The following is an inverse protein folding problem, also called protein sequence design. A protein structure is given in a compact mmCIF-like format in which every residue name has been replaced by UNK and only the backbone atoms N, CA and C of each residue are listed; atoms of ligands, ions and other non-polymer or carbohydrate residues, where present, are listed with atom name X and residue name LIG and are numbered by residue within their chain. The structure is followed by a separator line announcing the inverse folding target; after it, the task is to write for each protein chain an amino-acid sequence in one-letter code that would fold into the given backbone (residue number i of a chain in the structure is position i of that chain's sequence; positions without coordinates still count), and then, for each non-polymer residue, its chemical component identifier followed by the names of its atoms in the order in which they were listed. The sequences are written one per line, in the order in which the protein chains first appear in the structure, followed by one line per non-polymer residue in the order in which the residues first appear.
data_IF_808485327395
#
_entry.id   IF_808485327395
#
_cell.length_a   1.000
_cell.length_b   1.000
_cell.length_c   1.000
_cell.angle_alpha   90.00
_cell.angle_beta   90.00
_cell.angle_gamma   90.00
#
_symmetry.space_group_name_H-M   'P 1'
#
loop_
_entity.id
_entity.type
_entity.pdbx_description
1 polymer ?
#
# COMPACT_ATOMS: atom_id res chain seq x y z
N UNK A 1 7.99 15.55 -7.75
CA UNK A 1 9.11 14.21 -7.56
C UNK A 1 9.27 13.64 -9.06
N UNK A 2 10.40 13.92 -9.87
CA UNK A 2 10.93 13.46 -10.62
C UNK A 2 11.81 11.92 -10.20
N UNK A 3 12.54 10.92 -10.93
CA UNK A 3 12.81 10.22 -10.69
C UNK A 3 13.13 8.85 -11.96
N UNK A 4 14.37 7.66 -11.56
CA UNK A 4 14.37 6.82 -12.99
C UNK A 4 14.51 5.65 -11.68
N UNK A 5 14.36 4.47 -12.22
CA UNK A 5 14.20 3.08 -11.33
C UNK A 5 14.18 2.04 -12.71
N UNK A 6 15.42 1.34 -12.54
CA UNK A 6 16.16 0.53 -13.53
C UNK A 6 16.55 -0.27 -12.39
N UNK A 7 16.31 -1.96 -13.24
CA UNK A 7 16.94 -3.21 -12.51
C UNK A 7 15.80 -3.81 -13.21
N UNK A 8 16.42 -5.30 -12.41
CA UNK A 8 15.59 -6.21 -13.22
C UNK A 8 15.95 -7.23 -11.96
N UNK A 9 14.92 -8.54 -11.77
CA UNK A 9 13.99 -9.79 -11.45
C UNK A 9 14.57 -10.66 -11.60
N UNK A 10 14.80 -11.55 -10.74
CA UNK A 10 14.81 -13.02 -11.15
C UNK A 10 13.66 -13.54 -10.22
N UNK A 11 12.90 -14.20 -10.91
CA UNK A 11 11.50 -15.07 -10.58
C UNK A 11 11.55 -16.59 -10.61
N UNK A 12 11.43 -17.76 -9.76
CA UNK A 12 11.45 -18.84 -9.79
C UNK A 12 10.03 -19.65 -9.34
N UNK A 13 8.75 -20.30 -10.04
CA UNK A 13 7.76 -20.56 -9.86
C UNK A 13 8.25 -22.31 -9.35
N UNK A 14 8.56 -22.55 -8.66
CA UNK A 14 8.75 -24.15 -7.88
C UNK A 14 7.29 -25.23 -8.22
N UNK A 15 6.32 -24.36 -8.00
CA UNK A 15 5.21 -24.81 -8.00
C UNK A 15 4.57 -23.71 -8.39
N UNK A 16 2.84 -23.89 -9.05
CA UNK A 16 2.00 -23.15 -9.54
C UNK A 16 1.60 -21.77 -8.75
N UNK A 17 1.06 -22.37 -7.95
CA UNK A 17 0.83 -21.23 -6.98
C UNK A 17 2.36 -20.57 -5.74
N UNK A 18 3.43 -20.99 -6.09
CA UNK A 18 4.17 -20.39 -5.35
C UNK A 18 5.32 -19.76 -6.11
N UNK A 19 5.35 -18.36 -6.02
CA UNK A 19 6.60 -17.49 -6.40
C UNK A 19 7.72 -17.64 -5.35
N UNK A 20 8.90 -17.22 -5.61
CA UNK A 20 9.99 -16.87 -4.73
C UNK A 20 11.00 -15.63 -5.68
N UNK A 21 11.45 -15.00 -5.79
CA UNK A 21 12.37 -14.25 -6.42
C UNK A 21 12.85 -13.25 -5.82
N UNK A 22 13.94 -12.65 -6.34
CA UNK A 22 14.73 -11.47 -5.68
C UNK A 22 15.37 -10.42 -7.00
N UNK A 23 15.71 -9.36 -6.78
CA UNK A 23 16.45 -8.76 -7.69
C UNK A 23 16.78 -7.36 -7.37
N UNK A 24 17.79 -6.81 -7.97
CA UNK A 24 18.73 -5.48 -7.90
C UNK A 24 17.88 -4.09 -9.00
N UNK A 25 17.96 -3.12 -8.24
CA UNK A 25 16.99 -1.92 -8.76
C UNK A 25 18.56 -0.94 -8.52
N UNK A 26 18.57 -0.01 -9.50
CA UNK A 26 18.89 1.53 -9.19
C UNK A 26 18.00 2.73 -9.31
N UNK A 27 17.74 3.19 -8.27
CA UNK A 27 16.74 4.85 -7.82
C UNK A 27 17.43 5.86 -7.78
N UNK A 28 16.96 6.45 -8.74
CA UNK A 28 17.50 7.91 -8.65
C UNK A 28 16.10 9.04 -9.01
N UNK A 29 16.24 9.55 -7.36
CA UNK A 29 14.98 10.27 -7.15
C UNK A 29 15.23 11.53 -6.76
N UNK A 30 14.21 12.52 -7.32
CA UNK A 30 14.72 13.84 -7.22
C UNK A 30 13.91 14.82 -6.91
N UNK A 31 13.59 15.38 -5.42
CA UNK A 31 13.10 16.18 -5.09
C UNK A 31 12.93 17.79 -5.75
N UNK A 32 11.70 18.44 -5.93
CA UNK A 32 12.12 19.91 -6.25
C UNK A 32 10.59 20.31 -6.37
N UNK A 33 10.84 22.06 -6.48
CA UNK A 33 9.63 22.98 -6.29
C UNK A 33 8.27 22.37 -7.62
N UNK A 34 6.69 22.48 -7.09
CA UNK A 34 6.35 21.75 -8.12
C UNK A 34 5.94 22.81 -9.32
N UNK A 35 5.47 22.13 -11.03
CA UNK A 35 5.24 23.02 -11.55
C UNK A 35 4.04 23.81 -11.90
N UNK A 36 3.13 23.74 -10.66
CA UNK A 36 1.48 24.40 -10.83
C UNK A 36 1.66 25.79 -9.95
N UNK A 37 1.67 27.13 -10.69
CA UNK A 37 1.68 27.90 -9.86
C UNK A 37 0.47 28.42 -9.07
N UNK A 38 -0.65 27.53 -9.22
CA UNK A 38 -1.57 27.49 -8.04
C UNK A 38 -1.70 27.12 -6.48
N UNK A 39 -0.69 26.12 -6.68
CA UNK A 39 -0.20 25.83 -5.09
C UNK A 39 1.42 26.41 -4.75
N UNK A 40 1.63 26.52 -3.83
CA UNK A 40 2.67 26.83 -2.87
C UNK A 40 3.76 25.52 -3.23
N UNK A 41 5.50 26.18 -3.51
CA UNK A 41 5.88 25.16 -3.29
C UNK A 41 6.41 24.39 -2.37
N UNK A 42 6.62 22.97 -2.30
CA UNK A 42 6.49 21.91 -1.07
C UNK A 42 8.15 23.02 -0.14
N UNK A 43 8.85 23.74 -1.09
CA UNK A 43 10.05 24.13 -0.33
C UNK A 43 9.65 25.20 0.29
N UNK A 44 8.89 26.25 0.01
CA UNK A 44 7.87 26.92 0.91
C UNK A 44 7.32 26.94 1.86
N UNK A 45 6.69 25.88 1.95
CA UNK A 45 6.13 25.28 3.11
C UNK A 45 6.38 24.35 4.20
N UNK A 46 7.42 23.41 4.00
CA UNK A 46 8.32 22.69 4.97
C UNK A 46 9.58 23.16 4.78
N UNK A 47 10.39 22.95 6.18
CA UNK A 47 11.50 23.31 6.24
C UNK A 47 12.08 21.93 6.25
N UNK A 48 13.65 21.57 5.64
CA UNK A 48 14.51 20.58 5.57
C UNK A 48 15.27 20.22 6.63
N UNK A 49 15.10 20.54 7.83
CA UNK A 49 15.46 20.40 9.15
C UNK A 49 14.48 19.47 10.00
N UNK A 50 12.94 19.80 9.37
CA UNK A 50 12.35 19.53 10.17
C UNK A 50 11.50 17.78 8.99
N UNK A 51 11.97 17.64 8.18
CA UNK A 51 11.52 16.61 6.83
C UNK A 51 13.04 15.84 6.19
N UNK A 52 13.12 14.68 6.87
CA UNK A 52 14.12 13.65 6.72
C UNK A 52 14.12 13.57 5.17
N UNK A 53 15.30 13.90 4.55
CA UNK A 53 15.68 14.01 2.85
C UNK A 53 14.93 14.64 2.27
N UNK A 54 14.37 16.01 3.04
CA UNK A 54 14.08 16.89 1.81
C UNK A 54 14.76 17.70 1.26
N UNK A 55 14.74 18.09 -0.38
CA UNK A 55 15.30 19.00 -0.93
C UNK A 55 16.70 18.26 -1.27
N UNK A 56 16.95 17.00 -0.91
CA UNK A 56 18.09 16.35 -1.21
C UNK A 56 17.64 15.19 -2.28
N UNK A 57 18.32 15.18 -3.60
CA UNK A 57 18.28 13.95 -4.67
C UNK A 57 19.04 13.20 -3.92
N UNK A 58 18.39 11.52 -4.17
CA UNK A 58 18.80 9.94 -3.32
C UNK A 58 19.15 9.45 -4.10
N UNK A 59 19.87 8.63 -4.39
CA UNK A 59 20.48 7.50 -5.09
C UNK A 59 20.68 6.20 -4.22
N UNK A 60 19.77 5.39 -4.71
CA UNK A 60 19.77 4.34 -4.24
C UNK A 60 20.14 2.66 -5.16
N UNK A 61 20.99 1.77 -4.44
CA UNK A 61 20.84 0.79 -4.93
C UNK A 61 19.77 0.16 -4.10
N UNK A 62 19.28 -0.36 -4.54
CA UNK A 62 18.07 -1.54 -3.50
C UNK A 62 18.08 -3.31 -4.06
N UNK A 63 18.76 -4.06 -3.11
CA UNK A 63 18.74 -5.48 -3.29
C UNK A 63 17.49 -5.79 -2.60
N UNK A 64 16.46 -6.42 -3.12
CA UNK A 64 15.31 -7.10 -3.00
C UNK A 64 15.30 -8.59 -2.63
N UNK A 65 14.11 -9.58 -1.84
CA UNK A 65 13.98 -10.92 -2.01
C UNK A 65 12.49 -10.72 -1.60
N UNK A 66 12.00 -11.35 -2.21
CA UNK A 66 9.89 -11.96 -2.24
C UNK A 66 9.87 -13.09 -2.28
N UNK A 67 8.26 -13.86 -1.45
CA UNK A 67 7.75 -15.02 -1.49
C UNK A 67 6.43 -14.25 -1.42
N UNK A 68 5.70 -15.30 -2.10
CA UNK A 68 4.21 -14.82 -2.91
C UNK A 68 3.56 -16.36 -2.77
N UNK A 69 2.59 -16.59 -1.81
CA UNK A 69 1.63 -17.97 -2.10
C UNK A 69 0.34 -16.98 -2.69
N UNK A 70 -0.11 -17.65 -4.11
CA UNK A 70 -1.34 -16.94 -4.02
C UNK A 70 -2.40 -18.38 -4.32
N UNK A 71 -3.24 -18.99 -3.90
CA UNK A 71 -4.25 -20.11 -3.64
C UNK A 71 -5.53 -19.21 -3.92
N UNK A 72 -5.76 -18.37 -4.48
CA UNK A 72 -6.92 -18.10 -4.75
C UNK A 72 -7.94 -18.53 -5.97
N UNK A 73 -8.82 -18.61 -5.72
CA UNK A 73 -9.86 -19.22 -7.19
C UNK A 73 -9.35 -18.49 -8.46
N UNK A 74 -10.11 -17.41 -8.16
CA UNK A 74 -9.68 -16.43 -9.08
C UNK A 74 -9.33 -15.20 -8.82
N UNK A 75 -7.86 -14.94 -9.32
CA UNK A 75 -6.82 -13.80 -8.90
C UNK A 75 -7.76 -12.31 -9.57
N UNK A 76 -8.70 -12.13 -10.76
CA UNK A 76 -9.38 -11.42 -10.67
C UNK A 76 -10.50 -10.76 -10.14
N UNK A 77 -11.25 -12.00 -9.59
CA UNK A 77 -12.26 -11.71 -9.04
C UNK A 77 -12.39 -13.18 -8.09
N UNK A 78 -11.81 -13.06 -6.93
CA UNK A 78 -11.66 -13.84 -5.85
C UNK A 78 -12.41 -13.85 -4.69
N UNK A 79 -13.06 -15.00 -4.43
CA UNK A 79 -14.30 -15.46 -3.51
C UNK A 79 -13.78 -16.75 -2.47
N UNK A 80 -12.80 -17.19 -2.89
CA UNK A 80 -11.94 -18.16 -1.84
C UNK A 80 -10.76 -18.28 -2.32
N UNK A 81 -9.94 -18.98 -1.14
CA UNK A 81 -8.44 -18.84 -0.73
C UNK A 81 -7.63 -17.55 0.08
N UNK A 82 -6.63 -17.51 -0.69
CA UNK A 82 -6.07 -16.09 -0.17
C UNK A 82 -4.22 -16.01 -0.70
N UNK A 83 -4.17 -14.93 -1.12
CA UNK A 83 -2.81 -14.51 -1.67
C UNK A 83 -1.72 -14.05 -0.26
N UNK A 84 -0.99 -14.28 -0.28
CA UNK A 84 0.04 -14.22 1.11
C UNK A 84 1.93 -13.90 0.46
N UNK A 85 2.01 -12.58 0.64
CA UNK A 85 3.64 -11.94 0.59
C UNK A 85 4.02 -11.57 1.49
N UNK A 86 5.74 -11.94 1.24
CA UNK A 86 6.05 -11.33 2.19
C UNK A 86 7.50 -10.56 1.16
N UNK A 87 8.00 -9.81 1.47
CA UNK A 87 8.95 -8.71 0.60
C UNK A 87 10.42 -8.17 1.32
N UNK A 88 11.33 -8.42 1.60
CA UNK A 88 12.63 -7.71 2.25
C UNK A 88 13.12 -6.98 0.86
N UNK A 89 13.26 -5.76 1.38
CA UNK A 89 14.35 -4.67 0.92
C UNK A 89 15.52 -4.33 1.55
N UNK A 90 16.57 -3.80 0.99
CA UNK A 90 17.92 -3.64 1.33
C UNK A 90 17.84 -2.30 0.72
N UNK A 91 18.02 -1.28 1.28
CA UNK A 91 18.23 0.17 0.34
C UNK A 91 19.79 0.70 0.64
N UNK A 92 20.67 1.24 0.02
CA UNK A 92 21.86 1.86 0.28
C UNK A 92 22.26 3.02 -0.79
N UNK A 93 22.53 4.20 0.34
CA UNK A 93 22.34 5.43 -0.25
C UNK A 93 23.65 5.33 -0.70
N UNK A 94 24.03 5.49 -2.47
CA UNK A 94 24.99 5.78 -3.36
C UNK A 94 25.96 6.96 -3.02
N UNK A 95 24.90 7.91 -2.82
CA UNK A 95 25.49 9.53 -2.67
C UNK A 95 25.75 10.10 -1.37
N UNK A 96 25.18 10.22 -0.34
CA UNK A 96 25.29 11.09 0.82
C UNK A 96 25.64 9.70 1.79
N UNK A 97 25.29 8.56 1.68
CA UNK A 97 25.39 7.66 3.30
C UNK A 97 24.68 7.98 4.25
N UNK A 98 23.72 8.55 3.77
CA UNK A 98 23.05 9.45 5.31
C UNK A 98 21.42 8.34 5.54
N UNK A 99 21.07 8.00 4.45
CA UNK A 99 19.69 6.88 4.39
C UNK A 99 19.82 5.99 3.34
N UNK A 100 20.24 5.07 4.26
CA UNK A 100 20.73 3.85 4.23
C UNK A 100 19.59 2.77 5.33
N UNK A 101 18.64 1.77 4.78
CA UNK A 101 17.60 1.31 5.52
C UNK A 101 17.02 -0.31 5.28
N UNK A 102 16.56 -0.86 6.21
CA UNK A 102 15.98 -2.18 5.57
C UNK A 102 14.52 -2.01 5.73
N UNK A 103 13.70 -2.67 4.76
CA UNK A 103 12.16 -2.63 4.91
C UNK A 103 11.67 -4.14 4.21
N UNK A 104 10.74 -4.46 5.51
CA UNK A 104 10.02 -5.22 5.48
C UNK A 104 8.95 -5.25 4.97
N UNK A 105 8.15 -5.69 3.93
CA UNK A 105 6.72 -5.41 3.56
C UNK A 105 6.22 -7.11 3.80
N UNK A 106 4.65 -6.99 4.10
CA UNK A 106 4.24 -7.86 4.54
C UNK A 106 2.66 -7.43 4.31
N UNK A 107 2.18 -8.52 3.22
CA UNK A 107 0.45 -8.38 2.09
C UNK A 107 0.04 -10.08 2.23
N UNK A 108 -1.34 -10.12 3.28
CA UNK A 108 -1.99 -11.15 3.18
C UNK A 108 -3.40 -10.60 2.96
N UNK A 109 -3.86 -11.45 2.26
CA UNK A 109 -5.32 -11.16 1.45
C UNK A 109 -6.28 -12.69 1.56
N UNK A 110 -7.09 -12.92 2.29
CA UNK A 110 -7.92 -13.58 2.43
C UNK A 110 -9.21 -14.05 2.13
N UNK A 111 -10.20 -14.84 1.46
CA UNK A 111 -11.14 -14.51 1.40
C UNK A 111 -12.16 -15.88 1.35
N UNK A 112 -13.00 -15.33 2.54
CA UNK A 112 -13.69 -16.85 3.04
C UNK A 112 -14.93 -17.01 2.32
N UNK A 113 -15.78 -18.05 1.80
CA UNK A 113 -17.02 -17.95 0.81
C UNK A 113 -17.86 -18.30 2.21
N UNK A 114 -19.09 -17.43 2.09
CA UNK A 114 -19.75 -17.56 3.45
C UNK A 114 -21.04 -18.53 2.28
N UNK A 115 -21.99 -19.22 3.59
CA UNK A 115 -22.79 -20.34 3.41
C UNK A 115 -23.83 -20.06 2.17
N UNK A 116 -24.12 -19.04 2.05
CA UNK A 116 -24.90 -18.46 0.70
C UNK A 116 -23.58 -18.01 -0.56
N UNK A 117 -23.42 -19.23 -1.42
CA UNK A 117 -22.47 -18.90 -2.64
C UNK A 117 -22.35 -17.39 -3.14
N UNK A 118 -22.83 -16.99 -2.98
CA UNK A 118 -23.06 -15.83 -3.96
C UNK A 118 -22.42 -14.00 -2.73
N UNK A 119 -21.51 -14.85 -1.54
CA UNK A 119 -21.66 -13.52 -0.64
C UNK A 119 -19.99 -14.45 -0.19
N UNK A 120 -19.05 -13.19 0.05
CA UNK A 120 -17.91 -13.50 0.52
C UNK A 120 -17.38 -12.38 1.84
N UNK A 121 -16.48 -12.88 2.50
CA UNK A 121 -15.32 -11.82 3.62
C UNK A 121 -14.28 -12.20 2.86
N UNK A 122 -14.13 -10.96 2.35
CA UNK A 122 -12.54 -10.32 1.90
C UNK A 122 -12.17 -10.25 3.43
N UNK A 123 -10.78 -10.41 3.26
CA UNK A 123 -10.07 -9.94 4.67
C UNK A 123 -8.64 -9.66 3.76
N UNK A 124 -8.29 -8.49 4.64
CA UNK A 124 -6.50 -8.13 4.29
C UNK A 124 -6.11 -7.08 5.03
N UNK A 125 -4.61 -7.81 5.19
CA UNK A 125 -3.55 -7.42 6.22
C UNK A 125 -2.59 -6.99 5.77
N UNK A 126 -1.89 -5.53 5.80
CA UNK A 126 -0.64 -4.89 5.18
C UNK A 126 0.04 -4.35 6.10
N UNK A 127 1.43 -4.77 6.30
CA UNK A 127 2.37 -3.82 7.25
C UNK A 127 3.78 -3.94 6.42
N UNK A 128 3.99 -2.43 6.42
CA UNK A 128 5.52 -2.61 6.31
C UNK A 128 6.57 -1.53 7.30
N UNK A 129 7.30 -1.97 7.33
CA UNK A 129 8.34 -1.77 8.32
C UNK A 129 9.36 -1.36 8.36
N UNK A 130 9.81 -0.40 7.86
CA UNK A 130 10.99 0.21 7.85
C UNK A 130 12.47 0.65 8.82
N UNK A 131 13.55 0.45 8.89
CA UNK A 131 14.66 0.44 10.36
C UNK A 131 15.02 0.68 9.45
N UNK A 132 15.93 2.33 9.10
CA UNK A 132 17.27 2.81 9.14
C UNK A 132 18.41 2.49 10.08
N UNK A 133 19.62 2.22 9.46
CA UNK A 133 21.05 2.12 9.89
C UNK A 133 20.98 3.02 10.87
N UNK A 134 22.23 2.76 11.33
CA UNK A 134 22.02 3.00 12.75
C UNK A 134 22.47 4.00 12.59
N UNK A 135 22.67 5.53 12.79
CA UNK A 135 22.93 7.58 12.46
C UNK A 135 22.26 7.61 11.32
N UNK A 136 21.53 6.83 10.48
CA UNK A 136 20.52 7.43 9.20
C UNK A 136 19.38 7.49 9.13
N UNK A 137 18.92 7.92 8.50
CA UNK A 137 17.14 8.44 8.29
C UNK A 137 16.35 7.80 6.86
N UNK A 138 15.76 7.59 7.33
CA UNK A 138 14.53 7.16 5.48
C UNK A 138 14.25 8.49 5.40
N UNK A 139 14.14 8.74 3.91
CA UNK A 139 14.06 9.91 3.42
C UNK A 139 12.01 9.80 3.52
N UNK A 140 11.71 11.11 3.54
CA UNK A 140 9.73 11.10 3.57
C UNK A 140 9.33 10.53 2.28
N UNK A 141 10.06 10.58 0.62
CA UNK A 141 9.78 9.95 -0.13
C UNK A 141 9.64 8.13 0.13
N UNK A 142 10.41 7.67 0.56
CA UNK A 142 10.44 6.77 1.05
C UNK A 142 9.75 6.18 1.95
N UNK A 143 8.87 6.84 2.92
CA UNK A 143 8.39 6.04 4.10
C UNK A 143 7.18 5.87 3.42
N UNK A 144 6.14 4.87 3.98
CA UNK A 144 5.19 4.49 3.98
C UNK A 144 3.90 5.29 4.49
N UNK A 145 3.06 5.13 3.63
CA UNK A 145 1.86 6.09 3.65
C UNK A 145 0.57 5.51 3.50
N UNK A 146 -0.32 5.67 4.51
CA UNK A 146 -1.85 5.97 4.89
C UNK A 146 -3.01 6.77 4.06
N UNK A 147 -3.58 6.15 3.51
CA UNK A 147 -5.09 7.07 3.50
C UNK A 147 -5.20 6.70 1.72
N UNK A 148 -6.14 7.13 0.87
CA UNK A 148 -6.58 7.03 -0.38
C UNK A 148 -7.40 5.36 -0.42
N UNK A 149 -7.45 5.31 -2.25
CA UNK A 149 -8.56 4.37 -2.44
C UNK A 149 -8.17 2.79 -1.84
N UNK A 150 -6.93 2.96 -1.65
CA UNK A 150 -6.29 1.33 -1.48
C UNK A 150 -5.74 0.77 -0.11
N UNK A 151 -5.89 1.93 0.78
CA UNK A 151 -5.81 1.66 2.30
C UNK A 151 -6.92 2.09 3.25
N UNK A 152 -6.86 3.25 3.82
CA UNK A 152 -8.02 4.45 4.24
C UNK A 152 -8.76 4.91 3.36
N UNK A 153 -9.86 4.48 2.84
CA UNK A 153 -10.68 4.99 2.05
C UNK A 153 -11.34 6.35 1.83
N UNK A 154 -11.73 6.83 3.65
CA UNK A 154 -12.33 7.33 4.15
C UNK A 154 -11.27 9.00 4.12
N UNK A 155 -10.32 8.43 3.73
CA UNK A 155 -8.79 10.05 3.64
C UNK A 155 -8.84 10.04 2.43
N UNK A 156 -7.85 11.11 2.59
CA UNK A 156 -6.90 11.38 1.05
C UNK A 156 -5.74 10.84 0.97
N UNK A 157 -4.98 10.75 -0.45
CA UNK A 157 -3.98 9.65 -0.59
C UNK A 157 -2.55 10.51 0.23
N UNK A 158 -1.66 9.88 0.71
CA UNK A 158 -0.67 10.24 1.80
C UNK A 158 -1.11 11.12 2.88
N UNK A 159 -2.44 10.78 3.19
CA UNK A 159 -2.91 11.57 4.65
C UNK A 159 -2.06 11.48 5.73
N UNK A 160 -1.56 10.17 5.88
CA UNK A 160 -0.63 9.61 6.93
C UNK A 160 0.45 9.01 6.41
N UNK A 161 1.81 9.52 7.03
CA UNK A 161 2.89 9.00 6.96
C UNK A 161 4.06 9.02 7.92
N UNK A 162 4.80 7.97 7.76
CA UNK A 162 5.70 7.72 8.69
C UNK A 162 6.77 6.68 8.69
N UNK A 163 7.55 5.84 9.51
CA UNK A 163 8.61 4.89 9.07
C UNK A 163 7.94 3.64 8.80
N UNK A 164 6.49 3.03 9.87
CA UNK A 164 6.26 1.89 9.80
C UNK A 164 4.49 2.29 9.76
N UNK A 165 3.76 1.65 9.00
CA UNK A 165 2.38 1.09 8.99
C UNK A 165 2.17 -0.04 9.35
N UNK A 166 0.72 -0.29 9.35
CA UNK A 166 -0.07 -1.41 9.48
C UNK A 166 -1.30 -0.88 9.13
N UNK A 167 -2.15 -1.81 8.05
CA UNK A 167 -3.26 -1.48 7.60
C UNK A 167 -4.34 -2.74 7.86
N UNK A 168 -5.39 -3.27 8.20
CA UNK A 168 -6.71 -4.28 8.22
C UNK A 168 -7.75 -3.38 7.47
N UNK A 169 -8.33 -4.42 6.74
CA UNK A 169 -9.51 -3.99 5.71
C UNK A 169 -10.28 -5.35 5.70
N UNK A 170 -11.52 -5.24 6.01
CA UNK A 170 -12.57 -6.66 6.22
C UNK A 170 -13.80 -5.72 4.83
N UNK A 171 -13.78 -6.68 4.19
CA UNK A 171 -15.47 -6.50 2.97
C UNK A 171 -16.25 -7.62 2.97
N UNK A 172 -17.28 -7.15 3.30
CA UNK A 172 -18.68 -8.66 2.93
C UNK A 172 -19.27 -7.99 1.78
N UNK A 173 -18.53 -8.38 0.66
CA UNK A 173 -19.11 -8.92 -0.55
C UNK A 173 -20.46 -9.31 -0.61
N UNK A 174 -21.77 -9.19 -1.55
CA UNK A 174 -22.57 -9.84 -2.07
C UNK A 174 -23.03 -9.76 -3.29
N UNK A 175 -22.83 -10.56 -4.38
CA UNK A 175 -23.72 -10.70 -5.66
C UNK A 175 -25.16 -9.60 -5.62
N UNK A 176 -25.44 -8.35 -5.89
CA UNK A 176 -26.56 -7.92 -5.85
C UNK A 176 -27.36 -7.41 -7.41
N UNK A 177 -26.89 -8.14 -8.30
CA UNK A 177 -26.93 -8.38 -10.15
C UNK A 177 -26.35 -8.97 -10.58
N UNK A 178 -25.96 -9.51 -11.84
CA UNK A 178 -24.96 -10.66 -12.20
C UNK A 178 -23.92 -9.85 -12.61
N UNK A 179 -23.38 -8.85 -13.05
CA UNK A 179 -22.88 -7.83 -13.36
C UNK A 179 -21.81 -6.31 -11.82
N UNK A 180 -22.66 -6.54 -10.77
CA UNK A 180 -22.94 -6.05 -9.61
C UNK A 180 -22.89 -6.63 -8.26
N UNK A 181 -21.68 -6.13 -7.64
CA UNK A 181 -21.71 -6.97 -6.38
C UNK A 181 -21.81 -5.61 -5.45
N UNK A 182 -22.44 -5.54 -4.47
CA UNK A 182 -22.57 -4.52 -3.20
C UNK A 182 -21.48 -5.12 -2.48
N UNK A 183 -21.13 -4.18 -1.67
CA UNK A 183 -19.87 -4.17 -0.63
C UNK A 183 -20.15 -3.30 0.45
N UNK A 184 -20.09 -3.96 1.85
CA UNK A 184 -19.46 -3.05 3.04
C UNK A 184 -18.35 -3.56 3.86
N UNK A 185 -17.82 -2.24 4.08
CA UNK A 185 -16.18 -2.29 4.48
C UNK A 185 -15.93 -1.34 5.45
N UNK A 186 -14.85 -2.07 6.04
CA UNK A 186 -14.53 -0.86 7.34
C UNK A 186 -12.65 -1.41 6.79
N UNK A 187 -12.59 -0.07 7.06
CA UNK A 187 -10.35 -0.37 7.23
C UNK A 187 -9.91 0.45 8.17
N UNK A 188 -8.97 -0.42 9.19
CA UNK A 188 -8.50 0.16 9.99
C UNK A 188 -7.00 0.58 10.22
N UNK A 189 -5.97 1.68 9.89
CA UNK A 189 -4.59 1.47 10.26
C UNK A 189 -4.41 2.82 10.90
N UNK A 190 -2.85 2.61 10.65
CA UNK A 190 -1.92 3.26 11.84
C UNK A 190 -0.57 3.37 10.81
N UNK A 191 -0.29 4.63 10.91
CA UNK A 191 1.53 4.85 10.75
C UNK A 191 1.85 5.07 12.31
N UNK A 192 3.50 4.63 12.29
CA UNK A 192 4.07 5.14 14.06
C UNK A 192 5.78 5.27 13.29
N UNK A 193 6.52 5.82 14.37
CA UNK A 193 8.08 5.88 13.83
C UNK A 193 8.32 4.70 13.91
N UNK A 194 8.12 4.05 15.32
CA UNK A 194 8.39 2.37 15.67
C UNK A 194 7.78 1.64 15.60
N UNK A 195 7.94 0.51 15.46
CA UNK A 195 6.96 -0.75 15.67
C UNK A 195 6.00 -0.78 16.88
N UNK A 196 7.24 -0.60 18.23
CA UNK A 196 6.78 -0.13 19.51
C UNK A 196 5.66 0.78 19.92
N UNK A 197 5.57 1.82 19.40
CA UNK A 197 4.72 3.08 19.17
C UNK A 197 3.62 2.76 18.36
N UNK A 198 2.96 1.49 17.59
CA UNK A 198 1.86 1.41 17.21
C UNK A 198 1.55 0.55 18.48
N UNK A 199 -0.72 1.36 18.77
CA UNK A 199 -1.17 0.92 19.96
C UNK A 199 -2.50 0.81 18.99
N UNK A 200 -3.73 0.20 19.84
CA UNK A 200 -4.93 0.58 19.20
C UNK A 200 -5.39 1.72 19.36
N UNK A 201 -5.07 2.13 20.62
CA UNK A 201 -5.65 3.79 20.18
C UNK A 201 -5.72 5.00 19.34
N UNK A 202 -4.31 4.32 18.81
CA UNK A 202 -3.75 5.28 17.42
C UNK A 202 -4.05 4.90 16.29
N UNK A 203 -4.99 3.95 16.38
CA UNK A 203 -5.78 4.08 14.99
C UNK A 203 -6.37 4.60 14.30
N UNK A 204 -6.74 4.96 13.13
CA UNK A 204 -7.62 5.70 12.29
C UNK A 204 -8.29 4.79 11.79
N UNK A 205 -9.92 4.55 11.68
CA UNK A 205 -10.66 3.73 10.89
C UNK A 205 -12.06 4.36 10.04
N UNK A 206 -11.72 3.91 9.01
CA UNK A 206 -12.98 3.92 7.78
C UNK A 206 -14.19 2.85 7.36
N UNK A 207 -14.84 3.33 7.14
CA UNK A 207 -16.40 2.58 6.94
C UNK A 207 -17.03 3.14 5.79
N UNK A 208 -18.18 2.21 5.21
CA UNK A 208 -18.48 2.52 4.14
C UNK A 208 -19.48 1.76 2.97
N UNK A 209 -20.12 1.73 2.14
CA UNK A 209 -20.48 1.07 1.01
C UNK A 209 -19.87 0.95 0.17
N UNK A 210 -19.58 0.12 -0.70
CA UNK A 210 -19.03 0.17 -1.88
C UNK A 210 -19.83 -0.73 -3.18
N UNK A 211 -19.58 -0.56 -3.86
CA UNK A 211 -20.45 -1.15 -5.61
C UNK A 211 -19.42 -1.73 -6.73
N UNK A 212 -19.51 -2.90 -7.35
CA UNK A 212 -18.44 -3.33 -7.62
C UNK A 212 -19.45 -4.26 -9.08
N UNK A 213 -18.74 -3.52 -10.32
CA UNK A 213 -19.17 -3.63 -11.41
C UNK A 213 -17.98 -4.74 -12.11
N UNK A 214 -18.37 -6.12 -12.38
CA UNK A 214 -17.51 -7.07 -12.87
C UNK A 214 -18.52 -7.58 -14.51
N UNK A 215 -17.74 -8.01 -14.92
CA UNK A 215 -17.62 -9.33 -15.85
C UNK A 215 -17.44 -10.89 -15.82
N UNK A 216 -18.09 -11.75 -16.02
CA UNK A 216 -18.21 -13.33 -15.79
C UNK A 216 -16.15 -13.46 -15.43
N UNK A 217 -15.78 -13.11 -15.99
CA UNK A 217 -14.35 -13.30 -15.49
C UNK A 217 -13.13 -12.26 -14.89
N UNK A 218 -13.75 -11.18 -14.86
CA UNK A 218 -12.71 -9.94 -14.19
C UNK A 218 -13.71 -8.83 -13.33
N UNK A 219 -13.29 -8.27 -12.85
CA UNK A 219 -13.29 -7.04 -12.01
C UNK A 219 -13.12 -5.76 -13.08
N UNK A 220 -14.42 -4.99 -13.26
CA UNK A 220 -14.26 -4.11 -14.24
C UNK A 220 -13.86 -2.55 -13.37
N UNK A 221 -14.52 -2.06 -12.21
CA UNK A 221 -14.76 -0.73 -11.66
C UNK A 221 -15.57 -0.83 -10.57
N UNK A 222 -14.83 0.03 -10.11
CA UNK A 222 -15.11 -0.08 -8.05
C UNK A 222 -16.29 1.56 -7.56
N UNK A 223 -17.34 1.92 -7.40
CA UNK A 223 -17.52 3.00 -6.49
C UNK A 223 -17.70 2.62 -4.61
N UNK A 224 -16.46 3.49 -3.96
CA UNK A 224 -16.87 3.41 -2.94
C UNK A 224 -17.24 4.75 -2.20
N UNK A 225 -17.96 4.58 -1.06
CA UNK A 225 -19.10 5.81 -0.87
C UNK A 225 -18.15 5.57 0.89
N UNK A 226 -16.92 6.10 1.17
CA UNK A 226 -16.34 6.00 2.22
C UNK A 226 -16.57 7.24 3.35
N UNK A 227 -16.33 6.93 4.82
CA UNK A 227 -16.90 7.52 5.89
C UNK A 227 -15.60 7.47 6.60
N UNK A 228 -14.85 8.76 7.25
CA UNK A 228 -13.78 8.47 8.42
C UNK A 228 -14.86 10.15 9.34
N UNK A 229 -13.48 10.56 10.47
CA UNK A 229 -13.71 11.87 11.24
C UNK A 229 -13.09 12.69 10.68
N UNK A 230 -13.07 12.69 9.01
CA UNK A 230 -12.54 13.92 8.12
C UNK A 230 -13.94 14.08 7.19
N UNK A 231 -14.95 13.44 7.10
CA UNK A 231 -15.89 12.97 6.60
C UNK A 231 -16.24 12.19 5.52
N UNK A 232 -16.86 12.56 4.56
CA UNK A 232 -17.50 11.55 3.26
C UNK A 232 -16.51 11.47 2.30
N UNK A 233 -16.29 10.79 1.79
CA UNK A 233 -15.13 10.92 0.44
C UNK A 233 -15.84 9.82 -0.50
N UNK A 234 -16.03 10.25 -1.77
CA UNK A 234 -16.74 9.26 -3.07
C UNK A 234 -15.24 8.57 -3.81
N UNK A 235 -15.12 7.72 -3.88
CA UNK A 235 -14.25 7.13 -4.34
C UNK A 235 -14.62 6.12 -6.06
N UNK A 236 -14.33 6.65 -7.42
CA UNK A 236 -14.22 5.65 -8.40
C UNK A 236 -12.96 4.95 -8.78
N UNK A 237 -13.28 4.14 -9.03
CA UNK A 237 -11.83 3.33 -10.09
C UNK A 237 -12.05 2.16 -10.36
N UNK A 238 -11.12 2.24 -11.51
CA UNK A 238 -11.20 1.04 -12.76
C UNK A 238 -9.95 -0.63 -12.04
N UNK A 239 -9.65 -0.34 -10.95
CA UNK A 239 -9.09 -1.70 -10.49
C UNK A 239 -9.55 -2.36 -8.82
N UNK A 240 -9.15 -3.36 -8.13
CA UNK A 240 -9.68 -3.84 -7.13
C UNK A 240 -8.47 -3.36 -5.62
N UNK A 241 -9.10 -2.97 -4.59
CA UNK A 241 -9.33 -2.68 -3.46
C UNK A 241 -7.77 -3.25 -3.23
N UNK A 242 -7.74 -4.64 -2.61
CA UNK A 242 -6.78 -4.93 -2.59
C UNK A 242 -6.69 -6.80 -3.18
#
# INVERSE_FOLDING_TARGET
MKGTDVGADLLWHPRPALTIGGGLWHLDQRTGSGDDPRYPSVEDVFDGATVAGFGADTNFLRAAARAELDLRDNPLHPHAGGRYEIHFSRYEDRDSGAFDFDRLEVDVQHYVPLPNRYRTLALHASGVFTDPSAGDQVPFQQQPTLGGSHALRGFREFRFRDLNSVLLQAEYRWEAWWALDGALFVDVGQVAPTRRAMTLSGMEATYGIGFRIHSNKAFVSRLDLAFSREGFLPLLRFEHVF
#
